data_IF_437048608761
#
_entry.id   IF_437048608761
#
_cell.length_a   1.000
_cell.length_b   1.000
_cell.length_c   1.000
_cell.angle_alpha   90.00
_cell.angle_beta   90.00
_cell.angle_gamma   90.00
#
_symmetry.space_group_name_H-M   'P 1'
#
loop_
_entity.id
_entity.type
_entity.pdbx_description
1 polymer ?
#
# COMPACT_ATOMS: atom_id res chain seq x y z
N UNK A 1 58.59 23.11 35.97
CA UNK A 1 57.21 23.80 35.09
C UNK A 1 56.78 22.34 34.95
N UNK A 2 55.26 21.84 35.55
CA UNK A 2 54.62 20.12 35.70
C UNK A 2 53.14 20.94 35.28
N UNK A 3 53.59 20.09 34.17
CA UNK A 3 51.55 20.00 33.16
C UNK A 3 50.81 19.47 34.02
N UNK A 4 50.03 19.94 34.32
CA UNK A 4 48.96 19.37 35.33
C UNK A 4 47.69 18.70 34.32
N UNK A 5 47.53 17.32 34.04
CA UNK A 5 46.95 16.21 33.81
C UNK A 5 45.24 16.78 34.24
N UNK A 6 44.30 17.56 33.86
CA UNK A 6 42.96 17.51 34.05
C UNK A 6 42.49 16.45 33.51
N UNK A 7 41.97 15.40 34.65
CA UNK A 7 40.92 14.01 34.54
C UNK A 7 40.17 14.39 33.50
N UNK A 8 39.19 14.62 32.53
CA UNK A 8 38.10 14.78 32.33
C UNK A 8 37.33 13.54 32.67
N UNK A 9 36.16 13.95 33.53
CA UNK A 9 35.10 13.24 34.01
C UNK A 9 34.62 12.38 32.50
N UNK A 10 34.40 11.27 33.00
CA UNK A 10 33.36 10.53 31.26
C UNK A 10 32.18 10.11 32.49
N UNK A 11 31.18 11.26 32.39
CA UNK A 11 29.92 10.99 32.52
C UNK A 11 29.39 9.39 31.86
N UNK A 12 28.84 8.67 32.67
CA UNK A 12 28.39 7.12 32.18
C UNK A 12 27.14 7.98 31.15
N UNK A 13 27.41 7.10 29.97
CA UNK A 13 26.36 7.31 28.88
C UNK A 13 25.11 6.65 29.99
N UNK A 14 24.37 7.77 29.80
CA UNK A 14 23.13 7.03 29.79
C UNK A 14 22.32 5.81 28.96
N UNK A 15 22.59 5.06 29.90
CA UNK A 15 21.77 3.88 29.23
C UNK A 15 20.43 4.13 29.33
N UNK A 16 19.71 3.89 27.95
CA UNK A 16 18.14 4.01 27.82
C UNK A 16 17.67 3.08 28.91
N UNK A 17 16.76 3.56 29.47
CA UNK A 17 15.95 2.32 29.80
C UNK A 17 15.30 1.53 29.20
N UNK A 18 15.79 -0.12 29.61
CA UNK A 18 14.90 -1.12 28.48
C UNK A 18 13.39 -0.93 28.82
N UNK A 19 12.96 -0.49 27.63
CA UNK A 19 11.64 -0.62 27.92
C UNK A 19 10.65 -1.65 28.70
N UNK A 20 10.11 -1.40 29.33
CA UNK A 20 9.25 -2.43 30.23
C UNK A 20 8.43 -3.22 29.14
N UNK A 21 8.00 -4.27 29.26
CA UNK A 21 7.22 -4.71 28.29
C UNK A 21 5.72 -4.47 28.22
N UNK A 22 5.55 -4.00 29.26
CA UNK A 22 3.68 -3.07 28.87
C UNK A 22 4.10 -1.95 28.78
N UNK A 23 4.75 -0.93 28.70
CA UNK A 23 5.03 -0.20 27.78
C UNK A 23 4.95 -0.24 26.03
N UNK A 24 5.68 -1.76 25.84
CA UNK A 24 5.30 -2.49 24.36
C UNK A 24 4.28 -2.54 24.09
N UNK A 25 3.88 -3.34 24.81
CA UNK A 25 2.23 -3.65 24.46
C UNK A 25 1.12 -2.34 24.59
N UNK A 26 0.89 -1.60 25.51
CA UNK A 26 0.35 -0.65 25.11
C UNK A 26 0.57 0.34 24.16
N UNK A 27 1.89 0.65 23.62
CA UNK A 27 1.94 1.31 22.24
C UNK A 27 1.56 0.54 21.47
N UNK A 28 1.44 -1.60 20.95
CA UNK A 28 1.29 -2.09 20.46
C UNK A 28 -0.55 -2.38 20.13
N UNK A 29 -1.16 -2.14 21.53
CA UNK A 29 -2.76 -2.15 21.60
C UNK A 29 -3.38 -0.71 20.50
N UNK A 30 -2.24 0.61 21.47
CA UNK A 30 -2.61 1.55 20.74
C UNK A 30 -2.55 2.05 19.36
N UNK A 31 -1.24 1.24 18.54
CA UNK A 31 -1.42 1.11 17.16
C UNK A 31 -2.31 0.25 16.30
N UNK A 32 -2.68 -1.05 17.03
CA UNK A 32 -3.98 -1.87 16.31
C UNK A 32 -5.08 -1.00 16.58
N UNK A 33 -5.62 -0.35 17.67
CA UNK A 33 -6.59 0.60 17.40
C UNK A 33 -6.78 1.50 17.02
N UNK A 34 -5.56 2.39 16.73
CA UNK A 34 -5.80 3.38 15.45
C UNK A 34 -6.30 3.05 14.05
N UNK A 35 -5.30 1.61 13.77
CA UNK A 35 -5.33 1.00 12.44
C UNK A 35 -7.29 0.75 12.33
N UNK A 36 -7.52 -0.25 13.71
CA UNK A 36 -8.56 -0.20 13.86
C UNK A 36 -9.98 0.93 13.53
N UNK A 37 -9.75 1.96 14.33
CA UNK A 37 -10.09 2.91 13.52
C UNK A 37 -10.30 3.63 12.09
N UNK A 38 -9.16 3.61 11.55
CA UNK A 38 -9.13 3.75 10.16
C UNK A 38 -9.86 2.72 9.71
N UNK A 39 -9.63 1.27 9.43
CA UNK A 39 -10.84 0.60 9.08
C UNK A 39 -12.39 0.88 8.78
N UNK A 40 -12.47 1.44 10.13
CA UNK A 40 -13.86 1.71 10.68
C UNK A 40 -14.48 2.75 9.50
N UNK A 41 -13.99 3.64 9.53
CA UNK A 41 -14.04 4.80 8.80
C UNK A 41 -13.84 4.88 7.43
N UNK A 42 -13.43 3.84 6.87
CA UNK A 42 -12.83 3.43 5.32
C UNK A 42 -14.45 2.58 5.34
N UNK A 43 -14.87 1.78 6.17
CA UNK A 43 -15.97 0.63 6.01
C UNK A 43 -17.21 1.23 5.87
N UNK A 44 -18.00 2.17 6.93
CA UNK A 44 -18.83 2.80 7.00
C UNK A 44 -18.87 4.13 5.85
N UNK A 45 -18.20 4.81 5.97
CA UNK A 45 -17.90 6.28 5.58
C UNK A 45 -17.39 6.00 3.74
N UNK A 46 -16.44 4.94 3.34
CA UNK A 46 -15.82 5.11 2.46
C UNK A 46 -16.82 4.76 1.42
N UNK A 47 -18.00 4.09 1.29
CA UNK A 47 -19.02 3.44 0.49
C UNK A 47 -19.56 5.17 -0.38
N UNK A 48 -19.92 5.68 0.76
CA UNK A 48 -20.76 7.16 0.26
C UNK A 48 -19.78 8.00 -0.26
N UNK A 49 -18.78 7.85 0.04
CA UNK A 49 -17.47 8.89 -1.07
C UNK A 49 -17.19 8.24 -2.47
N UNK A 50 -17.48 7.08 -2.40
CA UNK A 50 -17.02 6.64 -4.24
C UNK A 50 -18.28 6.69 -4.71
N UNK A 51 -19.95 6.79 -3.93
CA UNK A 51 -20.83 7.22 -4.99
C UNK A 51 -21.33 6.04 -5.70
N UNK A 52 -21.22 5.10 -5.26
CA UNK A 52 -21.23 3.45 -6.34
C UNK A 52 -22.65 3.58 -6.50
N UNK A 53 -23.57 2.89 -7.52
CA UNK A 53 -24.86 2.28 -7.54
C UNK A 53 -25.07 1.06 -6.86
N UNK A 54 -24.08 0.42 -6.88
CA UNK A 54 -24.13 -0.98 -6.84
C UNK A 54 -22.90 -0.77 -5.06
N UNK A 55 -23.12 -1.27 -3.89
CA UNK A 55 -22.63 -1.63 -3.28
C UNK A 55 -21.66 -2.92 -3.10
N UNK A 56 -21.68 -3.57 -4.37
CA UNK A 56 -20.75 -4.77 -4.50
C UNK A 56 -20.13 -4.63 -6.03
N UNK A 57 -20.03 -3.40 -6.13
CA UNK A 57 -19.15 -2.99 -7.57
C UNK A 57 -17.68 -3.33 -7.42
N UNK A 58 -16.69 -3.13 -9.12
CA UNK A 58 -15.47 -3.38 -8.16
C UNK A 58 -14.94 -1.90 -7.72
N UNK A 59 -13.91 -1.25 -6.60
CA UNK A 59 -13.96 -0.05 -6.20
C UNK A 59 -12.56 0.27 -7.15
N UNK A 60 -12.87 0.90 -8.29
CA UNK A 60 -12.48 1.62 -9.63
C UNK A 60 -12.30 3.42 -9.99
N UNK A 61 -11.58 3.61 -9.53
CA UNK A 61 -11.72 4.98 -10.36
C UNK A 61 -12.16 5.18 -11.67
N UNK A 62 -12.15 4.63 -13.01
CA UNK A 62 -11.59 4.20 -14.30
C UNK A 62 -13.50 4.03 -14.50
N UNK A 63 -13.67 3.79 -13.78
CA UNK A 63 -16.01 3.31 -13.82
C UNK A 63 -16.79 4.79 -13.47
N UNK A 64 -15.92 5.58 -12.57
CA UNK A 64 -16.59 6.67 -11.47
C UNK A 64 -16.67 7.92 -12.69
N UNK A 65 -18.31 8.28 -12.89
CA UNK A 65 -18.39 9.29 -13.36
C UNK A 65 -17.78 10.47 -12.98
N UNK A 66 -17.53 11.00 -11.59
CA UNK A 66 -16.73 11.95 -11.24
C UNK A 66 -15.82 11.82 -10.68
N UNK A 67 -14.33 11.07 -11.33
CA UNK A 67 -13.64 10.43 -10.29
C UNK A 67 -12.60 12.17 -9.68
N UNK A 68 -12.49 12.81 -9.90
CA UNK A 68 -12.14 13.75 -9.08
C UNK A 68 -12.90 14.45 -7.76
N UNK A 69 -14.10 14.54 -7.64
CA UNK A 69 -14.89 14.43 -6.43
C UNK A 69 -14.96 13.67 -5.62
N UNK A 70 -14.61 11.99 -6.04
CA UNK A 70 -14.14 11.26 -4.64
C UNK A 70 -12.96 11.03 -4.61
N UNK A 71 -12.21 11.74 -5.26
CA UNK A 71 -10.53 11.73 -4.85
C UNK A 71 -10.45 12.77 -3.87
N UNK A 72 -11.29 13.92 -4.20
CA UNK A 72 -11.12 14.56 -2.81
C UNK A 72 -12.12 14.32 -1.63
N UNK A 73 -12.87 13.67 -1.61
CA UNK A 73 -13.87 13.19 -0.50
C UNK A 73 -12.62 12.03 0.14
N UNK A 74 -12.32 11.29 -0.74
CA UNK A 74 -11.05 9.99 -0.21
C UNK A 74 -9.92 10.82 0.57
N UNK A 75 -9.46 12.05 -0.48
CA UNK A 75 -8.32 12.67 0.37
C UNK A 75 -8.87 12.94 1.88
N UNK A 76 -10.00 13.42 1.88
CA UNK A 76 -10.73 14.04 2.97
C UNK A 76 -10.72 12.89 4.30
N UNK A 77 -11.13 11.81 3.89
CA UNK A 77 -10.97 10.47 4.55
C UNK A 77 -9.85 10.28 4.85
N UNK A 78 -8.95 10.04 4.35
CA UNK A 78 -7.45 9.73 4.51
C UNK A 78 -6.77 10.32 5.09
N UNK A 79 -6.69 11.64 4.97
CA UNK A 79 -6.24 12.79 6.33
C UNK A 79 -6.69 12.63 7.96
N UNK A 80 -8.31 12.48 8.01
CA UNK A 80 -9.03 12.45 9.24
C UNK A 80 -8.27 11.35 10.00
N UNK A 81 -8.94 9.83 8.77
CA UNK A 81 -8.22 8.56 9.53
C UNK A 81 -6.90 8.40 9.51
N UNK A 82 -5.64 9.21 9.19
CA UNK A 82 -4.65 9.45 9.66
C UNK A 82 -4.24 10.03 10.51
N UNK A 83 -4.64 11.33 10.79
CA UNK A 83 -4.74 11.79 11.97
C UNK A 83 -5.09 11.48 13.04
N UNK A 84 -6.58 10.50 13.15
CA UNK A 84 -7.05 10.41 14.63
C UNK A 84 -5.57 8.95 15.12
N UNK A 85 -5.34 7.82 13.74
CA UNK A 85 -4.47 7.06 14.35
C UNK A 85 -3.32 7.34 14.43
N UNK A 86 -2.33 8.21 14.21
CA UNK A 86 -1.80 8.79 14.65
C UNK A 86 -1.93 9.75 16.37
N UNK A 87 -3.03 10.52 16.75
CA UNK A 87 -3.24 10.53 17.79
C UNK A 87 -3.64 9.80 18.46
N UNK A 88 -4.29 8.65 18.45
CA UNK A 88 -4.30 7.27 19.36
C UNK A 88 -2.76 6.65 19.77
N UNK A 89 -2.40 6.53 18.26
CA UNK A 89 -1.00 5.93 18.34
C UNK A 89 0.05 6.78 19.65
N UNK A 90 0.01 8.06 19.19
CA UNK A 90 1.12 9.15 20.54
C UNK A 90 1.81 9.51 19.97
N UNK A 91 3.02 10.32 20.93
CA UNK A 91 3.61 10.76 20.05
C UNK A 91 5.23 9.89 19.57
N UNK A 92 5.94 10.58 18.03
CA UNK A 92 6.80 9.81 17.40
C UNK A 92 6.04 8.50 16.61
N UNK A 93 4.87 8.77 16.08
CA UNK A 93 4.10 7.40 15.11
C UNK A 93 3.84 8.30 13.65
N UNK A 94 3.97 9.21 13.54
CA UNK A 94 4.08 9.96 12.30
C UNK A 94 3.88 9.08 11.01
N UNK A 95 5.08 7.95 10.78
CA UNK A 95 5.40 6.92 10.08
C UNK A 95 4.43 5.88 9.93
N UNK A 96 3.44 5.83 10.42
CA UNK A 96 1.86 4.93 10.97
C UNK A 96 0.58 5.56 10.11
N UNK A 97 0.65 6.97 9.96
CA UNK A 97 -0.36 7.67 9.25
C UNK A 97 -0.48 7.12 7.71
N UNK A 98 0.66 6.62 7.13
CA UNK A 98 0.45 5.71 5.42
C UNK A 98 -0.16 4.35 5.73
N UNK A 99 0.40 3.57 6.57
CA UNK A 99 -0.48 2.64 7.35
C UNK A 99 -1.79 2.38 7.39
N UNK A 100 -2.18 3.48 8.28
CA UNK A 100 -4.07 3.68 8.53
C UNK A 100 -4.54 3.65 7.40
N UNK A 101 -4.21 4.76 6.62
CA UNK A 101 -4.75 5.26 5.19
C UNK A 101 -4.79 3.88 4.29
N UNK A 102 -3.63 3.10 4.37
CA UNK A 102 -3.80 1.64 3.59
C UNK A 102 -4.43 0.25 4.22
N UNK A 103 -4.35 0.83 5.32
CA UNK A 103 -6.16 -0.61 5.98
C UNK A 103 -7.01 0.07 5.84
N UNK A 104 -7.68 1.77 5.55
CA UNK A 104 -8.60 1.75 5.36
C UNK A 104 -8.85 1.30 3.71
N UNK A 105 -8.13 1.74 2.78
CA UNK A 105 -7.98 1.25 1.83
C UNK A 105 -8.33 -0.11 1.13
N UNK A 106 -7.59 -0.79 1.92
CA UNK A 106 -7.83 -2.58 1.88
C UNK A 106 -9.48 -2.81 2.70
N UNK A 107 -10.10 -2.42 3.62
CA UNK A 107 -10.98 -2.08 3.91
C UNK A 107 -12.49 -2.13 3.19
N UNK A 108 -11.95 -0.98 2.12
CA UNK A 108 -12.69 -0.48 1.49
C UNK A 108 -13.04 -1.21 0.40
N UNK A 109 -11.65 -1.61 0.01
CA UNK A 109 -11.45 -2.82 -1.27
C UNK A 109 -12.19 -3.90 -1.04
N UNK A 110 -12.18 -4.29 0.08
CA UNK A 110 -12.83 -5.68 0.23
C UNK A 110 -14.13 -5.99 0.48
N UNK A 111 -14.62 -4.74 0.88
CA UNK A 111 -16.09 -4.89 0.49
C UNK A 111 -16.97 -4.61 -1.07
N UNK A 112 -15.80 -4.23 -1.57
CA UNK A 112 -16.47 -4.42 -3.65
C UNK A 112 -16.31 -4.97 -4.32
N UNK A 113 -16.08 -5.55 -5.28
CA UNK A 113 -15.98 -6.68 -5.98
C UNK A 113 -14.49 -6.89 -6.70
N UNK A 114 -14.02 -7.66 -7.33
CA UNK A 114 -12.99 -8.15 -8.00
C UNK A 114 -12.67 -7.56 -9.51
N UNK A 115 -11.21 -7.33 -9.93
CA UNK A 115 -10.84 -6.87 -11.31
C UNK A 115 -11.82 -7.71 -12.03
N UNK A 116 -11.75 -9.07 -12.26
CA UNK A 116 -12.79 -9.53 -12.83
C UNK A 116 -14.00 -9.23 -12.95
N UNK A 117 -14.89 -8.90 -12.52
CA UNK A 117 -16.21 -7.80 -12.56
C UNK A 117 -16.02 -6.63 -13.17
N UNK A 118 -14.77 -6.04 -13.09
CA UNK A 118 -14.60 -4.51 -13.99
C UNK A 118 -14.30 -4.67 -15.34
N UNK A 119 -13.34 -5.59 -15.63
CA UNK A 119 -13.45 -6.20 -17.10
C UNK A 119 -14.91 -6.57 -17.58
N UNK A 120 -15.23 -7.18 -17.13
CA UNK A 120 -16.95 -7.85 -17.32
C UNK A 120 -17.95 -7.21 -17.77
N UNK A 121 -17.56 -6.03 -16.91
CA UNK A 121 -18.37 -5.20 -17.25
C UNK A 121 -18.23 -3.94 -18.22
N UNK A 122 -16.57 -3.38 -18.64
CA UNK A 122 -16.95 -3.07 -19.51
C UNK A 122 -16.46 -3.89 -20.79
N UNK A 123 -16.22 -4.91 -20.89
CA UNK A 123 -16.36 -5.98 -21.91
C UNK A 123 -17.92 -5.97 -22.86
N UNK A 124 -18.69 -5.58 -21.63
CA UNK A 124 -20.08 -5.88 -22.00
C UNK A 124 -20.82 -4.81 -22.47
N UNK A 125 -20.12 -3.60 -22.23
CA UNK A 125 -20.52 -1.97 -22.67
C UNK A 125 -20.15 -2.09 -24.50
N UNK A 126 -18.61 -2.30 -24.32
CA UNK A 126 -17.96 -2.38 -25.78
C UNK A 126 -18.90 -3.43 -26.73
N UNK A 127 -19.53 -4.50 -26.02
CA UNK A 127 -20.23 -5.53 -27.08
C UNK A 127 -21.76 -4.91 -27.72
N UNK A 128 -22.38 -4.49 -26.65
CA UNK A 128 -23.32 -3.82 -26.59
C UNK A 128 -23.46 -2.58 -27.37
N UNK A 129 -22.82 -1.63 -27.16
CA UNK A 129 -22.73 -0.69 -28.10
C UNK A 129 -21.94 -0.74 -29.84
N UNK A 130 -21.05 -1.80 -30.04
CA UNK A 130 -21.29 -2.66 -30.98
C UNK A 130 -22.35 -3.19 -31.53
N UNK A 131 -23.20 -3.59 -31.14
CA UNK A 131 -24.46 -4.18 -31.48
C UNK A 131 -25.77 -3.32 -31.80
N UNK A 132 -25.35 -1.95 -31.74
CA UNK A 132 -26.29 -1.01 -31.43
C UNK A 132 -25.39 0.02 -32.57
N UNK A 133 -24.51 -0.23 -33.46
CA UNK A 133 -23.79 0.55 -34.73
C UNK A 133 -23.22 1.83 -33.93
N UNK A 134 -23.12 2.09 -32.50
CA UNK A 134 -22.49 3.04 -32.47
C UNK A 134 -20.77 3.68 -32.61
N UNK A 135 -20.78 4.49 -33.86
CA UNK A 135 -19.61 4.78 -34.37
C UNK A 135 -18.41 5.69 -33.30
N UNK A 136 -18.65 6.37 -32.17
CA UNK A 136 -18.15 6.41 -31.04
C UNK A 136 -16.56 6.10 -30.42
N UNK A 137 -16.25 6.53 -29.87
CA UNK A 137 -14.73 5.56 -29.31
C UNK A 137 -15.07 4.96 -28.49
N UNK A 138 -15.23 3.65 -28.76
CA UNK A 138 -15.62 2.57 -27.69
C UNK A 138 -14.29 2.57 -26.49
N UNK A 139 -14.70 2.67 -24.84
CA UNK A 139 -14.27 2.68 -24.17
C UNK A 139 -13.13 0.99 -24.32
N UNK A 140 -11.46 1.31 -23.73
CA UNK A 140 -10.82 0.15 -23.93
C UNK A 140 -11.17 -1.03 -23.04
N UNK A 141 -11.33 -2.68 -23.22
CA UNK A 141 -11.55 -3.39 -22.46
C UNK A 141 -10.63 -3.49 -21.48
N UNK A 142 -9.59 -3.34 -21.52
CA UNK A 142 -8.24 -3.76 -20.73
C UNK A 142 -7.23 -2.55 -20.69
N UNK A 143 -8.22 -1.04 -19.79
CA UNK A 143 -7.20 0.12 -20.09
C UNK A 143 -5.79 -0.20 -18.84
N UNK A 144 -4.88 -0.54 -19.71
CA UNK A 144 -3.45 -1.17 -18.97
C UNK A 144 -3.29 0.05 -17.92
N UNK A 145 -2.99 1.24 -18.69
CA UNK A 145 -2.42 2.82 -18.82
C UNK A 145 -3.12 3.47 -17.08
N UNK A 146 -4.75 3.13 -17.92
CA UNK A 146 -5.59 3.60 -16.60
C UNK A 146 -5.21 3.07 -14.96
N UNK A 147 -5.17 2.18 -15.38
CA UNK A 147 -5.43 1.03 -13.99
C UNK A 147 -3.78 1.10 -13.58
N UNK A 148 -2.55 1.27 -14.30
CA UNK A 148 -1.56 1.78 -13.94
C UNK A 148 -1.69 2.74 -12.95
N UNK A 149 -2.13 4.46 -14.33
CA UNK A 149 -2.46 5.79 -13.27
C UNK A 149 -2.88 5.69 -11.72
N UNK A 150 -4.19 4.38 -12.23
CA UNK A 150 -4.85 4.96 -10.79
C UNK A 150 -4.59 3.80 -9.36
N UNK A 151 -3.59 3.04 -9.97
CA UNK A 151 -2.58 2.38 -8.52
C UNK A 151 -1.73 3.61 -8.03
N UNK A 152 -1.19 4.53 -9.01
CA UNK A 152 -0.27 5.27 -8.58
C UNK A 152 -0.85 6.65 -7.45
N UNK A 153 -2.23 7.06 -8.31
CA UNK A 153 -3.70 8.18 -7.58
C UNK A 153 -3.43 7.11 -6.03
N UNK A 154 -3.85 5.78 -5.82
CA UNK A 154 -4.17 5.14 -4.44
C UNK A 154 -2.88 5.51 -3.62
N UNK A 155 -1.18 5.20 -4.01
CA UNK A 155 0.09 5.55 -3.44
C UNK A 155 -0.21 6.90 -3.18
N UNK A 156 -0.73 7.54 -4.08
CA UNK A 156 -0.40 9.11 -3.76
C UNK A 156 -1.35 9.27 -2.43
N UNK A 157 -2.68 8.99 -2.56
CA UNK A 157 -3.45 9.19 -1.31
C UNK A 157 -2.83 8.61 -0.12
N UNK A 158 -1.84 7.47 -0.05
CA UNK A 158 -1.49 6.57 1.23
C UNK A 158 -0.37 7.45 1.21
N UNK A 159 0.27 8.26 0.55
CA UNK A 159 1.41 9.71 0.24
C UNK A 159 1.53 10.39 1.74
N UNK A 160 -0.25 10.82 2.00
CA UNK A 160 -0.90 12.14 2.42
C UNK A 160 -1.09 11.38 3.10
N UNK A 161 -1.15 10.39 3.66
CA UNK A 161 -1.03 9.98 5.57
C UNK A 161 0.12 10.06 6.53
N UNK A 162 1.05 10.67 4.98
CA UNK A 162 2.20 10.45 5.75
C UNK A 162 2.36 12.38 6.38
N UNK A 163 1.76 13.27 5.32
CA UNK A 163 1.89 14.72 5.89
C UNK A 163 0.78 14.83 7.13
N UNK A 164 -0.16 14.41 7.04
CA UNK A 164 -0.95 14.44 8.14
C UNK A 164 -1.07 13.97 9.41
N UNK A 165 -0.30 12.90 9.57
CA UNK A 165 0.63 12.05 10.51
C UNK A 165 1.36 12.91 11.35
N UNK A 166 2.57 13.27 10.22
CA UNK A 166 3.71 14.68 10.87
C UNK A 166 2.84 15.36 11.58
N UNK A 167 1.63 16.28 10.72
CA UNK A 167 1.07 17.09 11.62
C UNK A 167 0.28 17.14 12.73
N UNK A 168 -0.48 16.18 13.03
CA UNK A 168 -1.01 15.69 14.24
C UNK A 168 0.38 14.90 15.71
N UNK A 169 1.45 14.54 14.55
CA UNK A 169 2.69 14.21 15.20
C UNK A 169 2.95 15.60 16.22
N UNK A 170 3.03 16.55 15.93
CA UNK A 170 3.28 17.57 15.63
C UNK A 170 2.63 18.69 17.13
N UNK A 171 1.81 18.20 17.30
CA UNK A 171 0.80 18.50 18.26
C UNK A 171 1.47 17.56 19.73
N UNK A 172 2.48 16.82 19.86
CA UNK A 172 2.73 16.20 20.96
C UNK A 172 4.01 17.17 21.82
N UNK A 173 3.72 18.37 21.55
CA UNK A 173 5.17 18.89 21.53
C UNK A 173 6.72 18.11 22.01
N UNK A 174 7.22 16.90 21.07
CA UNK A 174 8.31 16.00 21.02
C UNK A 174 8.92 17.15 19.63
N UNK A 175 9.76 17.43 20.20
CA UNK A 175 11.34 17.98 18.97
C UNK A 175 11.35 16.99 18.22
N UNK A 176 10.84 17.36 16.67
CA UNK A 176 11.21 16.01 15.45
C UNK A 176 12.91 15.88 15.96
N UNK A 177 12.79 14.44 15.90
CA UNK A 177 14.45 14.17 15.58
C UNK A 177 14.97 14.84 14.39
N UNK A 178 16.43 15.52 14.38
CA UNK A 178 16.89 16.57 13.38
C UNK A 178 16.57 15.34 11.87
N UNK A 179 16.14 16.06 11.08
CA UNK A 179 16.08 15.03 9.86
C UNK A 179 17.45 15.34 9.02
N UNK A 180 18.37 14.76 9.29
CA UNK A 180 19.38 14.33 8.32
C UNK A 180 19.21 14.68 7.44
N UNK A 181 20.11 15.30 6.19
CA UNK A 181 19.61 15.47 4.78
C UNK A 181 19.97 14.26 4.28
N UNK A 182 19.53 14.10 3.25
CA UNK A 182 18.97 12.86 2.47
C UNK A 182 20.62 12.93 1.41
N UNK A 183 21.71 12.43 1.96
CA UNK A 183 22.76 12.21 1.26
C UNK A 183 22.83 11.37 -0.42
N UNK A 184 23.58 11.14 -1.27
CA UNK A 184 23.51 10.49 -2.45
C UNK A 184 23.77 8.62 -2.77
N UNK A 185 24.32 8.72 -1.10
CA UNK A 185 24.37 7.12 -0.64
C UNK A 185 23.24 6.71 -0.24
N UNK A 186 21.95 7.71 0.15
CA UNK A 186 21.00 7.14 0.48
C UNK A 186 19.52 6.74 -0.94
N UNK A 187 20.17 7.88 -1.70
CA UNK A 187 19.90 7.04 -3.05
C UNK A 187 19.39 5.82 -3.74
N UNK A 188 20.97 5.96 -4.06
CA UNK A 188 21.58 4.61 -4.29
C UNK A 188 21.32 3.39 -3.75
N UNK A 189 21.70 3.87 -2.48
CA UNK A 189 20.91 2.42 -1.05
C UNK A 189 19.56 2.18 -1.55
N UNK A 190 18.46 3.47 -1.65
CA UNK A 190 17.20 3.37 -1.83
C UNK A 190 17.01 2.56 -3.53
N UNK A 191 17.77 3.12 -4.53
CA UNK A 191 17.32 2.58 -5.73
C UNK A 191 17.84 1.21 -5.92
N UNK A 192 18.58 0.77 -5.13
CA UNK A 192 19.60 -1.16 -5.02
C UNK A 192 18.14 -1.38 -4.22
N UNK A 193 17.08 -1.16 -2.69
CA UNK A 193 16.01 -1.41 -2.80
C UNK A 193 14.85 -1.94 -3.65
N UNK A 194 14.65 -0.47 -4.23
CA UNK A 194 14.00 -0.73 -5.18
C UNK A 194 13.69 -2.07 -6.15
N UNK A 195 15.24 -2.07 -6.60
CA UNK A 195 15.47 -3.57 -7.55
C UNK A 195 15.15 -4.54 -6.95
N UNK A 196 16.03 -4.58 -5.93
CA UNK A 196 15.66 -6.00 -5.51
C UNK A 196 13.92 -6.30 -4.77
N UNK A 197 13.84 -5.16 -4.07
CA UNK A 197 12.51 -5.72 -3.62
C UNK A 197 11.36 -5.86 -5.39
N UNK A 198 11.60 -5.24 -5.73
CA UNK A 198 10.73 -5.42 -7.32
C UNK A 198 10.84 -6.68 -7.48
N UNK A 199 12.02 -7.31 -7.49
CA UNK A 199 12.01 -8.81 -7.52
C UNK A 199 11.79 -9.92 -7.16
N UNK A 200 12.04 -9.68 -5.87
CA UNK A 200 11.89 -10.54 -4.55
C UNK A 200 9.92 -10.26 -4.27
N UNK A 201 8.99 -9.07 -4.47
CA UNK A 201 8.03 -9.18 -4.55
C UNK A 201 7.23 -9.92 -5.55
N UNK A 202 7.88 -9.52 -6.79
CA UNK A 202 7.34 -10.38 -8.34
C UNK A 202 7.25 -11.81 -7.84
N UNK A 203 8.66 -12.34 -7.63
CA UNK A 203 8.48 -13.63 -7.48
C UNK A 203 8.05 -14.52 -6.47
N UNK A 204 7.81 -13.94 -5.08
CA UNK A 204 6.50 -14.62 -3.93
C UNK A 204 5.86 -13.78 -4.53
N UNK A 205 4.70 -13.18 -5.08
CA UNK A 205 3.68 -13.05 -5.29
C UNK A 205 3.25 -13.80 -6.85
N UNK A 206 4.22 -14.37 -7.69
CA UNK A 206 3.80 -15.37 -8.58
C UNK A 206 3.74 -16.16 -8.24
N UNK A 207 4.41 -17.10 -7.08
CA UNK A 207 4.60 -18.23 -6.54
C UNK A 207 2.98 -17.97 -5.70
N UNK A 208 2.83 -17.12 -5.18
CA UNK A 208 1.60 -17.59 -3.91
C UNK A 208 0.43 -17.17 -4.58
N UNK A 209 -0.06 -16.41 -5.96
CA UNK A 209 -1.37 -16.52 -6.29
C UNK A 209 -1.63 -17.96 -6.94
N UNK A 210 -0.42 -18.42 -7.33
CA UNK A 210 -0.66 -19.98 -8.29
C UNK A 210 -0.68 -19.65 -9.70
N UNK A 211 -1.35 -20.85 -10.40
CA UNK A 211 -1.49 -21.00 -11.95
C UNK A 211 -2.86 -20.02 -12.67
N UNK A 212 -2.07 -19.87 -14.04
CA UNK A 212 -4.01 -19.46 -14.45
C UNK A 212 -4.82 -19.60 -14.66
N UNK A 213 -4.84 -21.37 -14.51
CA UNK A 213 -6.20 -22.15 -14.77
C UNK A 213 -7.06 -22.49 -13.18
N UNK A 214 -6.25 -21.91 -12.28
CA UNK A 214 -7.08 -22.88 -11.07
C UNK A 214 -7.72 -21.34 -10.35
N UNK A 215 -9.13 -21.68 -9.87
CA UNK A 215 -9.80 -20.75 -9.02
C UNK A 215 -9.50 -20.14 -8.53
N UNK A 216 -8.79 -18.13 -8.50
CA UNK A 216 -8.14 -17.81 -7.09
C UNK A 216 -9.05 -17.23 -6.54
N UNK A 217 -9.01 -17.66 -4.86
CA UNK A 217 -9.59 -16.65 -4.21
C UNK A 217 -9.42 -15.62 -3.67
N UNK A 218 -10.13 -14.72 -3.68
CA UNK A 218 -9.42 -12.94 -3.13
C UNK A 218 -8.81 -12.70 -2.21
N UNK A 219 -9.19 -14.00 -0.92
CA UNK A 219 -8.18 -13.64 0.30
C UNK A 219 -6.64 -14.06 -0.13
N UNK A 220 -6.01 -15.08 -0.91
CA UNK A 220 -5.04 -15.45 -1.68
C UNK A 220 -4.53 -14.10 -2.09
N UNK A 221 -5.34 -13.29 -3.14
CA UNK A 221 -4.70 -12.74 -3.73
C UNK A 221 -4.13 -11.65 -2.87
N UNK A 222 -5.12 -11.58 -2.04
CA UNK A 222 -5.22 -10.45 -0.59
C UNK A 222 -3.48 -10.73 0.09
N UNK A 223 -3.37 -12.15 0.50
CA UNK A 223 -2.46 -12.50 1.20
C UNK A 223 -1.07 -12.53 0.26
N UNK A 224 -1.08 -12.94 -0.68
CA UNK A 224 0.01 -12.67 -1.71
C UNK A 224 0.55 -11.71 -2.26
N UNK A 225 -0.61 -10.74 -2.34
CA UNK A 225 0.34 -9.29 -2.42
C UNK A 225 0.86 -8.81 -0.84
N UNK A 226 0.15 -8.75 -0.02
CA UNK A 226 0.81 -8.48 1.62
C UNK A 226 1.88 -9.00 1.85
N UNK A 227 2.38 -10.88 1.47
CA UNK A 227 2.78 -11.57 1.93
C UNK A 227 4.41 -10.88 0.70
N UNK A 228 4.19 -10.61 -0.55
CA UNK A 228 4.92 -10.57 -1.17
C UNK A 228 5.82 -9.11 -0.73
N UNK A 229 5.65 -8.26 -0.68
CA UNK A 229 5.84 -6.65 -0.11
C UNK A 229 6.26 -7.25 1.34
N UNK A 230 5.86 -7.20 1.93
CA UNK A 230 6.38 -7.61 3.58
C UNK A 230 7.99 -8.52 3.61
N UNK A 231 7.95 -9.47 2.82
CA UNK A 231 9.17 -10.35 2.35
C UNK A 231 10.36 -9.73 1.73
N UNK A 232 10.03 -9.01 0.46
CA UNK A 232 10.62 -7.90 -0.19
C UNK A 232 11.51 -6.53 0.53
N UNK A 233 10.81 -6.03 1.74
CA UNK A 233 10.96 -5.21 2.78
C UNK A 233 11.67 -5.60 3.25
N UNK A 234 11.82 -6.53 4.08
CA UNK A 234 12.72 -7.70 5.34
C UNK A 234 13.92 -7.67 4.30
N UNK A 235 13.82 -8.25 3.37
CA UNK A 235 14.94 -8.33 2.34
C UNK A 235 15.57 -7.65 2.17
N UNK A 236 14.80 -6.11 1.49
CA UNK A 236 15.51 -4.99 1.45
C UNK A 236 16.56 -4.13 2.27
N UNK A 237 16.09 -4.37 3.80
CA UNK A 237 17.18 -4.30 4.66
C UNK A 237 17.66 -4.88 5.60
N UNK A 238 17.72 -6.33 4.96
CA UNK A 238 18.70 -7.12 4.80
C UNK A 238 19.93 -6.36 4.29
N UNK A 239 19.79 -6.15 2.98
CA UNK A 239 20.72 -5.86 2.41
C UNK A 239 21.61 -4.07 2.09
N UNK A 240 20.45 -3.48 2.57
CA UNK A 240 20.51 -1.96 3.02
C UNK A 240 20.46 -1.18 3.62
N UNK A 241 20.91 -0.33 4.54
CA UNK A 241 20.84 0.21 6.29
C UNK A 241 19.95 1.64 5.14
N UNK A 242 18.55 1.28 4.89
CA UNK A 242 17.22 1.93 4.44
C UNK A 242 16.55 3.22 5.64
N UNK A 243 16.75 4.13 5.73
CA UNK A 243 16.27 5.08 6.42
C UNK A 243 14.87 5.80 6.02
N UNK A 244 14.74 6.09 4.58
CA UNK A 244 13.63 6.40 4.29
C UNK A 244 12.47 5.37 3.80
N UNK A 245 11.12 5.38 4.24
CA UNK A 245 10.36 4.51 3.60
C UNK A 245 9.69 5.14 1.92
N UNK A 246 10.03 6.16 1.47
CA UNK A 246 9.14 6.55 0.57
C UNK A 246 9.58 5.45 -0.74
N UNK A 247 10.67 4.66 -0.30
CA UNK A 247 11.33 3.68 -1.41
C UNK A 247 10.06 2.08 -1.70
N UNK A 248 9.50 2.07 -0.54
CA UNK A 248 8.46 1.13 -0.62
C UNK A 248 7.14 1.59 -1.22
N UNK A 249 6.52 2.29 -1.43
CA UNK A 249 4.97 2.81 -1.72
C UNK A 249 5.63 2.66 -3.49
N UNK A 250 7.24 3.34 -3.72
CA UNK A 250 7.50 3.30 -5.27
C UNK A 250 7.54 1.98 -5.82
N UNK A 251 8.36 0.55 -4.75
CA UNK A 251 8.55 -0.63 -5.35
C UNK A 251 6.57 -1.02 -5.28
N UNK A 252 6.07 -0.93 -4.80
CA UNK A 252 3.89 -0.88 -4.97
C UNK A 252 4.45 -0.74 -6.44
N UNK A 253 4.32 0.64 -6.84
CA UNK A 253 3.72 1.36 -7.80
C UNK A 253 4.26 0.94 -9.39
N UNK A 254 5.85 0.37 -8.98
CA UNK A 254 6.26 -0.37 -10.42
C UNK A 254 6.27 -1.50 -10.18
N UNK A 255 6.05 -2.32 -9.14
CA UNK A 255 5.34 -4.05 -9.61
C UNK A 255 4.13 -3.87 -10.17
N UNK A 256 3.01 -3.08 -9.56
CA UNK A 256 2.01 -3.53 -10.34
C UNK A 256 2.01 -2.41 -11.69
N UNK A 257 2.69 -1.90 -12.50
CA UNK A 257 3.07 -0.95 -13.11
C UNK A 257 2.76 -2.35 -14.22
N UNK A 258 4.23 -3.19 -13.77
CA UNK A 258 4.73 -3.98 -14.22
C UNK A 258 4.01 -5.37 -14.26
N UNK A 259 3.15 -5.90 -13.58
CA UNK A 259 2.18 -6.82 -13.76
C UNK A 259 0.66 -6.43 -14.59
N UNK A 260 0.51 -5.28 -15.17
CA UNK A 260 -0.39 -4.57 -15.74
C UNK A 260 -0.25 -4.61 -17.09
N UNK A 261 1.55 -4.41 -17.35
CA UNK A 261 1.64 -4.23 -18.83
C UNK A 261 2.10 -5.69 -18.76
N UNK A 262 3.05 -6.53 -18.36
CA UNK A 262 3.01 -8.10 -18.85
C UNK A 262 2.25 -8.62 -18.53
N UNK A 263 0.91 -8.56 -17.54
CA UNK A 263 -0.45 -9.42 -17.66
C UNK A 263 -1.51 -9.01 -18.57
N UNK A 264 -1.22 -7.88 -19.38
CA UNK A 264 -2.31 -7.42 -20.19
C UNK A 264 -2.54 -8.17 -21.17
N UNK A 265 -3.86 -8.92 -21.50
CA UNK A 265 -4.43 -9.97 -22.43
C UNK A 265 -4.33 -9.41 -23.95
N UNK A 266 -3.81 -11.08 -24.38
CA UNK A 266 -3.65 -10.27 -26.06
C UNK A 266 -5.06 -9.58 -26.76
N UNK A 267 -4.78 -8.85 -27.80
CA UNK A 267 -5.64 -8.58 -28.42
C UNK A 267 -6.67 -9.41 -29.05
N UNK A 268 -5.93 -10.46 -29.49
CA UNK A 268 -7.06 -11.52 -30.18
C UNK A 268 -8.12 -11.92 -28.95
N UNK A 269 -7.40 -12.30 -27.63
CA UNK A 269 -8.19 -12.44 -26.82
C UNK A 269 -9.54 -11.52 -26.71
N UNK A 270 -9.06 -10.32 -26.27
CA UNK A 270 -10.50 -9.23 -26.08
C UNK A 270 -11.08 -9.55 -27.45
N UNK A 271 -10.82 -9.20 -28.56
CA UNK A 271 -11.46 -9.31 -29.86
C UNK A 271 -12.69 -10.64 -29.46
N UNK A 272 -11.76 -11.71 -29.14
CA UNK A 272 -12.57 -13.19 -28.88
C UNK A 272 -13.86 -12.90 -27.92
N UNK A 273 -13.46 -12.60 -26.54
CA UNK A 273 -14.24 -12.18 -25.56
C UNK A 273 -15.34 -10.96 -25.92
N UNK A 274 -15.27 -10.14 -26.91
CA UNK A 274 -16.20 -9.35 -27.22
C UNK A 274 -17.20 -9.64 -28.15
N UNK A 275 -15.86 -10.49 -29.01
CA UNK A 275 -17.13 -11.31 -30.16
C UNK A 275 -18.43 -12.04 -29.41
N UNK A 276 -17.72 -12.82 -28.19
CA UNK A 276 -18.80 -13.89 -27.81
C UNK A 276 -19.36 -13.63 -26.94
N UNK A 277 -19.35 -11.92 -25.96
CA UNK A 277 -19.79 -11.93 -24.44
C UNK A 277 -19.16 -12.82 -23.86
N UNK A 278 -18.11 -13.82 -23.90
CA UNK A 278 -17.43 -14.26 -22.76
C UNK A 278 -16.60 -13.51 -21.94
N UNK A 279 -16.31 -14.08 -20.54
CA UNK A 279 -15.50 -13.74 -19.78
C UNK A 279 -14.08 -13.50 -20.01
N UNK A 280 -13.15 -12.36 -19.79
CA UNK A 280 -11.84 -12.41 -20.29
C UNK A 280 -10.86 -13.14 -19.10
N UNK A 281 -10.11 -14.16 -19.56
CA UNK A 281 -9.13 -14.60 -18.42
C UNK A 281 -7.77 -14.24 -17.91
N UNK A 282 -7.99 -13.38 -17.15
CA UNK A 282 -6.79 -12.96 -16.44
C UNK A 282 -5.65 -13.54 -15.93
N UNK A 283 -4.32 -13.04 -16.33
CA UNK A 283 -3.27 -13.43 -15.49
C UNK A 283 -3.50 -13.08 -14.34
N UNK A 284 -3.03 -14.23 -13.32
CA UNK A 284 -3.13 -14.25 -11.65
C UNK A 284 -2.69 -12.88 -11.45
N UNK A 285 -1.41 -12.42 -11.74
CA UNK A 285 -1.05 -11.00 -11.34
C UNK A 285 -1.76 -9.79 -11.68
N UNK A 286 -2.53 -10.03 -12.56
CA UNK A 286 -3.45 -8.63 -13.13
C UNK A 286 -4.87 -8.79 -12.33
N UNK A 287 -5.11 -9.70 -11.53
CA UNK A 287 -6.79 -10.07 -11.15
C UNK A 287 -6.26 -9.20 -9.40
N UNK A 288 -5.71 -8.86 -8.52
CA UNK A 288 -5.45 -7.71 -7.42
C UNK A 288 -6.27 -6.60 -8.58
N UNK A 289 -7.39 -5.48 -8.14
CA UNK A 289 -7.51 -4.36 -8.31
C UNK A 289 -6.29 -3.28 -7.95
N UNK A 290 -6.26 -1.99 -8.94
CA UNK A 290 -5.44 -0.74 -8.60
C UNK A 290 -5.15 -0.46 -7.03
N UNK A 291 -6.46 -0.45 -6.60
CA UNK A 291 -6.64 -0.07 -4.77
C UNK A 291 -6.17 -1.60 -4.09
N UNK A 292 -6.46 -2.26 -4.39
CA UNK A 292 -5.97 -3.52 -3.78
C UNK A 292 -4.52 -4.02 -4.03
N UNK A 293 -4.17 -3.34 -4.60
CA UNK A 293 -2.41 -3.27 -4.84
C UNK A 293 -1.52 -2.63 -3.90
N UNK A 294 -2.44 -1.18 -4.09
CA UNK A 294 -1.60 -0.09 -3.66
C UNK A 294 -2.08 -0.27 -2.06
N UNK A 295 -3.31 -0.58 -1.37
CA UNK A 295 -3.66 -0.44 -0.10
C UNK A 295 -2.78 -1.90 0.37
N UNK A 296 -2.86 -3.20 -0.28
CA UNK A 296 -1.87 -4.32 0.47
C UNK A 296 -0.40 -4.40 0.36
N UNK A 297 -0.15 -4.02 -1.09
CA UNK A 297 1.05 -3.52 -1.09
C UNK A 297 2.08 -2.12 0.16
N UNK A 298 0.70 -1.15 0.28
CA UNK A 298 1.75 -0.46 1.17
C UNK A 298 1.85 -1.62 2.77
N UNK A 299 0.56 -2.15 3.29
CA UNK A 299 0.38 -2.33 4.40
C UNK A 299 1.27 -3.18 4.51
N UNK A 300 1.74 -4.56 3.45
CA UNK A 300 2.95 -5.22 3.81
C UNK A 300 4.06 -4.95 3.56
N UNK A 301 4.75 -3.55 3.35
CA UNK A 301 5.99 -2.83 2.77
C UNK A 301 6.27 -1.90 4.14
N UNK A 302 5.03 -1.84 4.86
CA UNK A 302 4.68 -0.69 5.88
C UNK A 302 5.15 -1.36 7.27
N UNK A 303 4.26 -2.62 7.50
CA UNK A 303 4.51 -3.08 8.43
C UNK A 303 5.75 -4.32 9.14
N UNK A 304 6.67 -3.68 8.07
CA UNK A 304 7.81 -4.23 8.11
C UNK A 304 8.67 -3.88 9.20
N UNK A 305 8.62 -2.89 10.14
CA UNK A 305 9.38 -2.70 11.20
C UNK A 305 8.95 -3.41 12.33
N UNK A 306 7.45 -3.50 12.27
CA UNK A 306 6.67 -4.89 13.46
C UNK A 306 7.01 -5.88 13.38
N UNK A 307 7.27 -6.54 12.10
CA UNK A 307 7.54 -7.67 12.03
C UNK A 307 8.88 -8.35 12.13
N UNK A 308 10.02 -7.08 11.99
CA UNK A 308 11.28 -7.40 12.41
C UNK A 308 11.36 -7.54 13.83
N UNK A 309 10.84 -6.62 14.67
CA UNK A 309 10.42 -6.56 15.87
C UNK A 309 10.06 -8.05 16.30
N UNK A 310 9.11 -8.64 16.13
CA UNK A 310 8.67 -10.12 16.22
C UNK A 310 10.05 -10.74 16.08
N UNK A 311 9.98 -10.99 14.94
CA UNK A 311 10.84 -11.88 14.41
C UNK A 311 12.45 -11.61 15.09
N UNK A 312 12.99 -10.69 15.74
CA UNK A 312 14.19 -10.85 16.39
C UNK A 312 13.74 -10.96 18.09
N UNK A 313 12.25 -10.82 18.63
CA UNK A 313 12.07 -11.46 19.54
C UNK A 313 12.39 -13.00 19.54
N UNK A 314 11.11 -13.31 18.24
CA UNK A 314 11.10 -14.88 18.12
C UNK A 314 12.02 -16.02 18.08
N UNK A 315 13.09 -15.10 17.61
CA UNK A 315 14.90 -15.65 17.36
C UNK A 315 15.52 -15.55 18.26
N UNK A 316 15.61 -14.71 19.71
CA UNK A 316 16.59 -14.09 20.38
C UNK A 316 17.60 -13.51 19.98
N UNK A 317 17.47 -13.04 18.82
CA UNK A 317 18.57 -11.50 18.16
C UNK A 317 18.63 -10.59 19.13
N UNK A 318 19.69 -10.62 19.70
CA UNK A 318 19.74 -9.01 20.47
C UNK A 318 20.35 -8.12 19.37
N UNK A 319 19.67 -6.45 20.06
CA UNK A 319 20.20 -5.84 19.19
C UNK A 319 21.18 -4.62 19.22
#
# INVERSE_FOLDING_TARGET
>A
MIKALTMTDVSPATADPVPSAGRTLIRQIRLLSGLAVAAAIFWYVGPWALGHVDPGGPVSLIDVPSGLITMAELLGLAIVSSGLAVAIAGAGTAARGPLAVAVGLATLAARGAQMDKLILHRVSIVASSAAAGAEGSLPDPYPTWGLAAETWLWLGLIAVGYVAGRWVDGWFETRPAESRPVGPSDIRQSAGAIAISTVVAWLVISFAIGRENSPIFRGQVYFAVAFGFVTAALVAHACFDLRSNLWTLLCVGIVATVAYVVGAPSSAAVAQSVKTGSYLVLRPMTRPLPIEYAALGAIGALIQHDARAVLRATFGMNA
#
